data_IF_404013390331
#
_entry.id   IF_404013390331
#
_cell.length_a   1.000
_cell.length_b   1.000
_cell.length_c   1.000
_cell.angle_alpha   90.00
_cell.angle_beta   90.00
_cell.angle_gamma   90.00
#
_symmetry.space_group_name_H-M   'P 1'
#
loop_
_entity.id
_entity.type
_entity.pdbx_description
1 polymer ?
#
# COMPACT_ATOMS: atom_id res chain seq x y z
N UNK A 1 -0.65 -29.21 -6.21
CA UNK A 1 -0.82 -28.08 -6.66
C UNK A 1 -0.26 -27.06 -5.95
N UNK A 2 1.03 -26.73 -7.16
CA UNK A 2 1.53 -25.25 -6.61
C UNK A 2 1.12 -23.92 -6.78
N UNK A 3 0.85 -23.41 -5.96
CA UNK A 3 -0.58 -22.19 -5.96
C UNK A 3 1.03 -20.41 -5.95
N UNK A 4 1.99 -21.33 -7.25
CA UNK A 4 2.29 -20.07 -7.37
C UNK A 4 2.38 -19.07 -8.22
N UNK A 5 2.45 -17.79 -8.02
CA UNK A 5 2.66 -16.66 -8.70
C UNK A 5 1.11 -16.34 -8.81
N UNK A 6 0.64 -15.14 -7.79
CA UNK A 6 -0.43 -14.38 -7.83
C UNK A 6 0.05 -13.04 -8.28
N UNK A 7 0.33 -13.37 -9.48
CA UNK A 7 0.93 -11.80 -10.64
C UNK A 7 0.22 -10.42 -9.72
N UNK A 8 1.05 -10.16 -8.80
CA UNK A 8 0.48 -8.89 -8.89
C UNK A 8 1.10 -7.45 -8.94
N UNK A 9 -0.02 -7.38 -10.57
CA UNK A 9 -0.21 -6.36 -11.26
C UNK A 9 0.86 -4.99 -10.46
N UNK A 10 1.99 -4.90 -10.80
CA UNK A 10 2.58 -4.02 -10.69
C UNK A 10 1.97 -2.70 -11.09
N UNK A 11 0.95 -2.06 -10.20
CA UNK A 11 0.48 -0.62 -10.66
C UNK A 11 1.80 0.14 -10.03
N UNK A 12 2.60 0.07 -11.74
CA UNK A 12 3.61 1.71 -11.18
C UNK A 12 3.09 3.05 -11.37
N UNK A 13 3.37 3.49 -9.75
CA UNK A 13 2.65 5.22 -9.25
C UNK A 13 3.68 5.71 -9.72
N UNK A 14 3.65 7.23 -10.54
CA UNK A 14 4.37 8.15 -10.64
C UNK A 14 4.05 8.94 -9.34
N UNK A 15 4.86 9.33 -8.74
CA UNK A 15 4.53 10.92 -7.78
C UNK A 15 4.82 11.44 -8.33
N UNK A 16 4.22 12.72 -7.93
CA UNK A 16 4.22 14.32 -8.80
C UNK A 16 5.01 15.04 -8.73
N UNK A 17 6.60 14.48 -7.77
CA UNK A 17 8.01 15.18 -8.53
C UNK A 17 8.36 14.38 -9.54
N UNK A 18 7.75 13.49 -10.30
CA UNK A 18 8.09 12.93 -11.67
C UNK A 18 9.28 11.56 -11.54
N UNK A 19 8.94 11.44 -10.06
CA UNK A 19 9.99 10.00 -9.54
C UNK A 19 8.62 8.62 -9.82
N UNK A 20 9.21 7.67 -9.88
CA UNK A 20 8.64 6.54 -9.76
C UNK A 20 8.44 6.21 -8.19
N UNK A 21 7.21 5.72 -7.84
CA UNK A 21 6.63 5.06 -6.49
C UNK A 21 7.31 3.59 -6.16
N UNK A 22 7.93 2.72 -4.95
CA UNK A 22 8.07 2.31 -4.74
C UNK A 22 6.85 1.62 -3.80
N UNK A 23 6.65 0.14 -3.95
CA UNK A 23 6.05 0.12 -3.58
C UNK A 23 6.74 -0.82 -2.15
N UNK A 24 6.01 -0.60 -0.58
CA UNK A 24 6.24 -0.91 0.39
C UNK A 24 5.48 -1.43 1.29
N UNK A 25 5.42 -2.16 2.24
CA UNK A 25 4.54 -2.76 3.55
C UNK A 25 4.87 -1.79 4.62
N UNK A 26 3.71 -1.19 4.81
CA UNK A 26 3.64 -0.31 6.08
C UNK A 26 2.72 -0.64 7.34
N UNK A 27 2.46 -0.78 8.40
CA UNK A 27 1.59 -0.57 9.44
C UNK A 27 0.82 0.05 9.59
N UNK A 28 -0.52 -0.01 9.82
CA UNK A 28 -1.84 0.92 9.68
C UNK A 28 -2.46 0.57 11.15
N UNK A 29 -2.27 1.35 12.30
CA UNK A 29 -2.67 0.84 13.36
C UNK A 29 -2.59 -0.67 13.50
N UNK A 30 -2.06 -1.25 13.58
CA UNK A 30 -1.60 -2.69 13.82
C UNK A 30 -1.89 -3.55 12.67
N UNK A 31 -2.59 -3.41 11.45
CA UNK A 31 -2.28 -3.76 9.93
C UNK A 31 -1.31 -3.37 9.31
N UNK A 32 -1.07 -4.96 8.58
CA UNK A 32 0.08 -4.83 7.37
C UNK A 32 -0.74 -3.89 6.43
N UNK A 33 -0.61 -2.66 5.44
CA UNK A 33 -1.61 -2.15 4.38
C UNK A 33 -0.14 -2.26 3.45
N UNK A 34 -0.38 -1.98 2.10
CA UNK A 34 0.20 -1.79 1.50
C UNK A 34 0.23 -0.39 1.20
N UNK A 35 1.70 0.24 0.66
CA UNK A 35 1.76 1.66 0.06
C UNK A 35 3.14 1.67 -0.68
N UNK A 36 3.20 2.88 -0.96
CA UNK A 36 4.28 3.36 -2.18
C UNK A 36 5.00 4.43 -1.73
N UNK A 37 5.80 4.33 -1.75
CA UNK A 37 7.04 5.61 -1.12
C UNK A 37 7.80 6.17 -2.29
N UNK A 38 7.87 7.35 -2.61
CA UNK A 38 8.91 7.93 -3.51
C UNK A 38 10.17 8.34 -2.51
N UNK A 39 11.34 7.37 -2.97
CA UNK A 39 12.46 7.44 -2.82
C UNK A 39 13.15 9.16 -2.74
N UNK A 40 12.72 9.80 -3.74
CA UNK A 40 13.05 11.07 -3.84
C UNK A 40 12.51 12.41 -3.08
N UNK A 41 11.17 12.30 -3.08
CA UNK A 41 10.77 13.56 -2.27
C UNK A 41 10.09 12.61 -0.85
N UNK A 42 10.11 11.57 -0.60
CA UNK A 42 9.50 10.89 0.19
C UNK A 42 7.80 10.60 0.60
N UNK A 43 7.43 11.28 -0.29
CA UNK A 43 6.01 11.18 0.00
C UNK A 43 5.39 9.63 -0.58
N UNK A 44 4.56 9.18 0.62
CA UNK A 44 3.75 8.03 0.62
C UNK A 44 2.50 8.16 0.77
N UNK A 45 2.14 7.22 -0.22
CA UNK A 45 0.78 6.94 -0.67
C UNK A 45 0.50 6.08 -0.25
N UNK A 46 -1.02 5.44 0.57
CA UNK A 46 -1.48 4.60 1.18
C UNK A 46 -2.04 3.66 0.17
N UNK A 47 -2.69 2.57 0.20
CA UNK A 47 -3.78 1.75 -1.04
C UNK A 47 -5.45 1.95 -0.24
N UNK A 48 -6.06 2.83 -1.25
CA UNK A 48 -7.08 2.90 0.07
C UNK A 48 -8.34 1.83 0.15
N UNK A 49 -8.11 0.65 -0.55
CA UNK A 49 -9.01 -0.48 -0.16
C UNK A 49 -8.27 -0.89 1.10
N UNK A 50 -6.82 -1.25 1.26
CA UNK A 50 -6.02 -1.49 2.63
C UNK A 50 -6.86 -0.40 3.58
N UNK A 51 -6.26 1.09 3.53
CA UNK A 51 -6.92 2.03 4.22
C UNK A 51 -8.50 1.21 4.99
N UNK A 52 -9.13 1.70 3.64
CA UNK A 52 -10.66 1.22 3.95
C UNK A 52 -11.16 0.21 4.96
N UNK A 53 -10.37 -1.21 4.36
CA UNK A 53 -10.56 -1.99 5.34
C UNK A 53 -9.97 -2.05 6.43
N UNK A 54 -8.88 -1.47 6.78
CA UNK A 54 -8.67 -1.26 8.51
C UNK A 54 -9.20 -0.44 8.71
N UNK A 55 -10.13 0.44 8.43
CA UNK A 55 -11.21 1.57 9.17
C UNK A 55 -12.54 0.81 9.47
N UNK A 56 -12.58 0.02 8.72
CA UNK A 56 -13.58 -0.63 8.45
C UNK A 56 -13.21 -2.01 9.83
N UNK A 57 -12.43 -2.58 10.18
CA UNK A 57 -12.09 -3.33 11.04
C UNK A 57 -12.01 -2.96 12.20
N UNK A 58 -11.35 -1.48 12.68
CA UNK A 58 -11.06 -0.88 13.59
C UNK A 58 -12.38 -0.31 14.18
N UNK A 59 -13.44 -0.05 13.45
CA UNK A 59 -14.79 0.28 13.88
C UNK A 59 -15.75 -1.13 14.05
N UNK A 60 -16.04 -2.43 13.90
CA UNK A 60 -16.04 -3.27 14.51
C UNK A 60 -15.00 -3.89 15.69
N UNK A 61 -14.27 -3.23 16.44
CA UNK A 61 -13.49 -3.33 17.42
C UNK A 61 -13.16 -2.28 18.41
N UNK A 62 -14.13 -1.31 18.42
CA UNK A 62 -14.46 0.10 19.16
C UNK A 62 -15.72 0.04 20.05
#
# INVERSE_FOLDING_TARGET
MKRDDMEEKTMEYVCGCGNKMMKKKTELKGFDVKAWKCEKCGEEILDPNDVDRVIRLRCLIS
#
